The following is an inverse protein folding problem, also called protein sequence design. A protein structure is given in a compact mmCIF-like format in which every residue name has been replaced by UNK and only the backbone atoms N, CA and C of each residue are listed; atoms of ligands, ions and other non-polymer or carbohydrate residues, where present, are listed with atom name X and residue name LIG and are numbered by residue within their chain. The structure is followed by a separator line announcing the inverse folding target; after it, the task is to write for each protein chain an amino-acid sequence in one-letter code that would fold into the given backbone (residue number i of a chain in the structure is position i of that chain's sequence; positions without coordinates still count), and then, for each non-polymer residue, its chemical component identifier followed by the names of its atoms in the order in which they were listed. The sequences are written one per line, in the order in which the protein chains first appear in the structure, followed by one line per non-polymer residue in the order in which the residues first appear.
data_IF_802895914426
#
_entry.id   IF_802895914426
#
_cell.length_a   1.000
_cell.length_b   1.000
_cell.length_c   1.000
_cell.angle_alpha   90.00
_cell.angle_beta   90.00
_cell.angle_gamma   90.00
#
_symmetry.space_group_name_H-M   'P 1'
#
loop_
_entity.id
_entity.type
_entity.pdbx_description
1 polymer ?
#
# COMPACT_ATOMS: atom_id res chain seq x y z
N UNK A 1 -1.36 -5.84 13.59
CA UNK A 1 -1.22 -4.48 12.81
C UNK A 1 -0.85 -4.52 11.36
N UNK A 2 -1.86 -4.63 10.14
CA UNK A 2 -0.93 -4.77 8.90
C UNK A 2 0.02 -3.64 8.77
N UNK A 3 1.40 -4.36 8.29
CA UNK A 3 2.90 -3.92 8.11
C UNK A 3 2.34 -2.71 7.00
N UNK A 4 1.68 -3.08 6.20
CA UNK A 4 0.97 -2.03 4.70
C UNK A 4 0.31 -0.46 5.88
N UNK A 5 -0.20 -0.39 6.50
CA UNK A 5 -1.03 -0.13 7.03
C UNK A 5 -0.23 1.39 7.74
N UNK A 6 0.53 0.49 8.62
CA UNK A 6 2.27 1.19 9.43
C UNK A 6 2.59 2.30 8.36
N UNK A 7 3.07 1.79 7.05
CA UNK A 7 4.48 1.96 6.40
C UNK A 7 3.67 2.98 5.87
N UNK A 8 2.56 3.06 5.06
CA UNK A 8 1.49 4.14 4.21
C UNK A 8 1.89 5.39 4.99
N UNK A 9 1.41 4.90 5.83
CA UNK A 9 0.79 6.06 7.50
C UNK A 9 1.78 7.21 8.00
N UNK A 10 2.89 6.28 8.00
CA UNK A 10 4.48 6.89 7.92
C UNK A 10 5.75 7.18 7.07
N UNK A 11 4.70 7.00 6.05
CA UNK A 11 5.73 7.47 4.60
C UNK A 11 7.13 6.78 4.15
N UNK A 12 6.91 5.77 4.59
CA UNK A 12 7.59 4.60 4.56
C UNK A 12 7.18 3.77 2.88
N UNK A 13 8.28 4.32 1.79
CA UNK A 13 8.03 3.79 0.84
C UNK A 13 8.70 2.71 0.62
N UNK A 14 10.44 2.20 1.21
CA UNK A 14 10.80 1.26 1.22
C UNK A 14 10.39 -0.10 1.88
N UNK A 15 9.68 0.07 3.05
CA UNK A 15 9.35 -1.01 3.72
C UNK A 15 8.43 -1.57 3.09
N UNK A 16 6.88 -0.17 2.42
CA UNK A 16 6.07 -0.98 1.72
C UNK A 16 6.52 -1.71 0.47
N UNK A 17 7.33 -1.41 -0.36
CA UNK A 17 7.50 -2.50 -1.55
C UNK A 17 8.45 -3.44 -1.39
N UNK A 18 8.85 -3.68 0.51
CA UNK A 18 9.21 -5.00 0.96
C UNK A 18 8.06 -5.56 1.22
N UNK A 19 6.64 -5.56 1.59
CA UNK A 19 5.51 -5.88 1.75
C UNK A 19 5.28 -6.79 0.42
N UNK A 20 5.47 -6.01 -0.36
CA UNK A 20 4.94 -6.15 -2.07
C UNK A 20 5.60 -7.51 -2.39
N UNK A 21 6.96 -7.22 -2.05
CA UNK A 21 8.59 -8.49 -3.08
C UNK A 21 7.61 -9.61 -1.97
N UNK A 22 8.09 -9.64 -0.53
CA UNK A 22 7.40 -10.69 0.17
C UNK A 22 5.97 -11.35 -0.30
N UNK A 23 5.25 -10.60 -0.61
CA UNK A 23 3.69 -11.15 -1.06
C UNK A 23 4.00 -12.07 -3.02
N UNK A 24 4.81 -11.08 -3.19
CA UNK A 24 4.81 -11.80 -4.54
C UNK A 24 5.31 -12.91 -4.78
N UNK A 25 5.98 -13.66 -3.59
CA UNK A 25 7.14 -15.05 -3.44
C UNK A 25 5.71 -16.25 -3.01
N UNK A 26 4.33 -15.31 -2.97
CA UNK A 26 3.49 -16.61 -2.67
C UNK A 26 2.14 -16.49 -3.72
N UNK A 27 2.22 -15.28 -3.89
CA UNK A 27 0.97 -14.29 -4.32
C UNK A 27 0.95 -13.72 -5.69
N UNK A 28 0.17 -13.78 -6.73
CA UNK A 28 0.05 -12.51 -7.65
C UNK A 28 -0.12 -11.47 -7.81
N UNK A 29 -0.33 -10.83 -8.64
CA UNK A 29 -0.28 -9.18 -8.48
C UNK A 29 -1.19 -8.31 -8.25
N UNK A 30 -2.45 -9.52 -8.46
CA UNK A 30 -3.83 -8.98 -8.32
C UNK A 30 -4.35 -9.46 -6.89
N UNK A 31 -3.87 -10.33 -6.39
CA UNK A 31 -3.57 -11.17 -5.00
C UNK A 31 -3.16 -10.02 -4.30
N UNK A 32 -2.12 -9.45 -4.51
CA UNK A 32 -1.44 -8.83 -3.85
C UNK A 32 -2.76 -7.07 -3.66
N UNK A 33 -3.20 -7.22 -4.79
CA UNK A 33 -4.01 -5.58 -4.73
C UNK A 33 -5.46 -5.69 -4.10
N UNK A 34 -6.01 -6.92 -4.20
CA UNK A 34 -7.58 -7.17 -3.81
C UNK A 34 -7.33 -7.71 -2.40
N UNK A 35 -6.27 -8.90 -1.84
CA UNK A 35 -6.35 -8.83 -0.58
C UNK A 35 -5.41 -8.17 0.36
N UNK A 36 -4.34 -7.21 0.04
CA UNK A 36 -3.54 -6.73 0.94
C UNK A 36 -3.89 -4.99 0.45
N UNK A 37 -3.74 -4.98 -0.66
CA UNK A 37 -3.70 -3.54 -0.75
C UNK A 37 -5.36 -2.50 -0.77
N UNK A 38 -6.14 -3.04 -1.02
CA UNK A 38 -7.31 -2.73 -1.34
C UNK A 38 -8.10 -2.61 0.03
N UNK A 39 -7.90 -3.95 0.91
CA UNK A 39 -8.20 -3.91 2.46
C UNK A 39 -7.68 -2.60 3.40
N UNK A 40 -6.47 -3.03 3.29
CA UNK A 40 -5.65 -1.56 3.76
C UNK A 40 -6.24 -0.15 3.72
N UNK A 41 -6.05 -0.05 2.06
CA UNK A 41 -6.85 1.66 1.75
C UNK A 41 -8.34 1.92 2.46
N UNK A 42 -9.21 0.63 2.51
CA UNK A 42 -10.58 0.76 3.35
C UNK A 42 -10.55 0.82 4.51
N UNK A 43 -9.18 0.46 5.54
CA UNK A 43 -9.06 0.46 6.58
C UNK A 43 -8.31 2.26 7.11
N UNK A 44 -7.27 3.05 5.97
CA UNK A 44 -7.47 4.41 6.03
C UNK A 44 -8.77 5.11 6.45
N UNK A 45 -9.27 4.82 5.52
CA UNK A 45 -10.55 5.67 4.98
C UNK A 45 -11.27 5.29 6.15
N UNK A 46 -11.20 4.15 6.75
CA UNK A 46 -12.51 4.12 8.00
C UNK A 46 -11.78 4.49 9.36
N UNK A 47 -10.25 4.27 9.20
CA UNK A 47 -9.64 5.57 10.73
C UNK A 47 -10.23 7.24 10.18
N UNK A 48 -10.24 7.47 9.23
CA UNK A 48 -10.54 8.96 8.91
C UNK A 48 -12.00 9.14 9.42
N UNK A 49 -13.03 7.85 8.76
CA UNK A 49 -14.10 8.60 9.37
C UNK A 49 -14.30 8.46 10.95
N UNK A 50 -13.37 7.34 11.81
CA UNK A 50 -13.86 6.95 13.02
C UNK A 50 -13.23 8.06 13.53
N UNK A 51 -12.40 9.60 13.45
CA UNK A 51 -11.65 10.00 13.73
C UNK A 51 -10.55 9.63 14.28
N UNK A 52 -10.17 8.36 14.14
CA UNK A 52 -8.93 7.73 14.73
C UNK A 52 -7.72 8.72 14.11
N UNK A 53 -7.62 9.10 13.14
CA UNK A 53 -6.35 9.85 12.43
C UNK A 53 -7.05 11.18 11.98
N UNK A 54 -5.68 12.17 11.02
CA UNK A 54 -6.18 13.05 10.68
C UNK A 54 -6.40 12.91 9.13
N UNK A 55 -6.95 13.94 8.65
CA UNK A 55 -7.11 13.98 7.58
C UNK A 55 -5.80 14.51 6.48
N UNK A 56 -4.87 14.99 7.21
CA UNK A 56 -2.79 14.78 6.70
C UNK A 56 -2.87 13.83 6.49
N UNK A 57 -3.21 12.74 7.58
CA UNK A 57 -2.64 11.83 7.68
C UNK A 57 -2.86 10.61 6.70
N UNK A 58 -4.21 10.90 6.79
CA UNK A 58 -4.62 10.16 5.31
C UNK A 58 -3.94 10.79 4.08
N UNK A 59 -3.99 11.56 3.62
CA UNK A 59 -3.41 12.49 2.62
C UNK A 59 -1.76 12.13 1.99
N UNK A 60 -1.31 11.73 3.21
CA UNK A 60 -0.22 11.14 3.38
C UNK A 60 0.15 10.04 2.75
N UNK A 61 -0.82 9.34 3.53
CA UNK A 61 -1.16 7.65 3.07
C UNK A 61 -1.29 7.23 1.66
N UNK A 62 -2.61 8.20 1.22
CA UNK A 62 -2.53 8.09 -0.20
C UNK A 62 -1.27 8.53 -1.26
N UNK A 63 -0.90 9.23 -0.95
CA UNK A 63 0.29 9.79 -1.72
C UNK A 63 1.45 8.64 -2.02
N UNK A 64 1.67 8.07 -0.77
CA UNK A 64 2.38 7.06 -0.30
C UNK A 64 2.07 5.50 -1.53
N UNK A 65 0.76 5.72 -1.30
CA UNK A 65 -0.28 4.57 -1.96
C UNK A 65 -0.16 4.41 -3.30
N UNK A 66 -0.09 5.85 -3.97
CA UNK A 66 -0.07 6.06 -5.20
C UNK A 66 1.60 5.92 -5.66
N UNK A 67 2.09 6.36 -5.03
CA UNK A 67 3.65 6.35 -5.21
C UNK A 67 4.25 4.81 -5.50
N UNK A 68 3.86 3.95 -4.14
CA UNK A 68 3.75 2.29 -4.34
C UNK A 68 3.06 1.74 -5.87
N UNK A 69 1.97 2.41 -6.13
CA UNK A 69 1.41 1.28 -6.86
C UNK A 69 2.24 1.68 -8.40
N UNK A 70 2.37 3.19 -8.79
CA UNK A 70 3.59 3.29 -10.11
C UNK A 70 4.70 2.55 -9.61
N UNK A 71 5.21 2.56 -8.89
CA UNK A 71 6.97 1.82 -9.07
C UNK A 71 6.60 0.03 -8.94
N UNK A 72 5.41 -0.36 -8.68
CA UNK A 72 5.32 -1.99 -8.65
C UNK A 72 4.72 -1.91 -10.17
N UNK A 73 4.09 -1.26 -10.78
CA UNK A 73 3.12 -1.18 -12.28
C UNK A 73 4.87 -1.20 -13.64
N UNK A 74 5.54 -0.29 -12.95
CA UNK A 74 7.15 0.16 -13.37
C UNK A 74 7.77 -0.99 -13.25
N UNK A 75 7.61 -1.84 -12.63
CA UNK A 75 8.11 -3.21 -12.53
C UNK A 75 7.75 -4.78 -12.85
N UNK A 76 6.24 -4.42 -12.57
CA UNK A 76 5.67 -5.08 -14.09
C UNK A 76 5.73 -5.18 -15.10
N UNK A 77 6.02 -3.65 -15.78
CA UNK A 77 6.60 -3.58 -16.99
C UNK A 77 8.01 -4.41 -17.55
N UNK A 78 8.64 -3.92 -16.68
CA UNK A 78 10.23 -4.15 -17.09
C UNK A 78 10.20 -6.03 -16.84
N UNK A 79 9.62 -6.24 -16.41
CA UNK A 79 9.55 -7.81 -15.88
C UNK A 79 9.14 -8.70 -16.87
N UNK A 80 7.86 -7.81 -18.05
CA UNK A 80 7.64 -8.25 -18.69
C UNK A 80 8.03 -7.97 -20.66
N UNK A 81 9.27 -7.49 -20.65
CA UNK A 81 10.04 -6.63 -21.53
C UNK A 81 11.12 -7.25 -22.06
#
# INVERSE_FOLDING_TARGET
MDELYRNLTQVDIKSSLQVYEKCKKTFDYSDFIDIIFKPTMSKIQDDLTNEKISVVKEYVAKNVAVTLAKIIADKQNKDNS
#
